data_IF_815469883945
#
_entry.id   IF_815469883945
#
_cell.length_a   1.000
_cell.length_b   1.000
_cell.length_c   1.000
_cell.angle_alpha   90.00
_cell.angle_beta   90.00
_cell.angle_gamma   90.00
#
_symmetry.space_group_name_H-M   'P 1'
#
loop_
_entity.id
_entity.type
_entity.pdbx_description
1 polymer ?
#
# COMPACT_ATOMS: atom_id res chain seq x y z
N UNK A 1 12.98 -10.57 -3.13
CA UNK A 1 12.95 -11.61 -2.48
C UNK A 1 12.05 -12.92 -3.16
N UNK A 2 12.16 -13.85 -4.00
CA UNK A 2 11.07 -14.84 -4.09
C UNK A 2 10.11 -15.29 -2.75
N UNK A 3 8.70 -14.81 -3.15
CA UNK A 3 7.93 -15.32 -1.64
C UNK A 3 7.57 -16.36 -2.32
N UNK A 4 7.41 -17.41 -1.15
CA UNK A 4 6.68 -17.98 -0.33
C UNK A 4 4.98 -17.98 -1.51
N UNK A 5 4.76 -18.40 -3.10
CA UNK A 5 3.34 -18.88 -3.08
C UNK A 5 2.30 -19.33 -2.52
N UNK A 6 2.81 -20.81 -1.55
CA UNK A 6 1.96 -21.52 -1.04
C UNK A 6 1.18 -20.59 0.30
N UNK A 7 2.03 -19.64 0.72
CA UNK A 7 1.94 -18.67 1.93
C UNK A 7 0.75 -17.16 1.60
N UNK A 8 0.94 -17.50 0.35
CA UNK A 8 0.10 -16.32 -0.39
C UNK A 8 -1.22 -15.91 0.47
N UNK A 9 -2.23 -16.59 1.13
CA UNK A 9 -3.49 -16.29 2.04
C UNK A 9 -3.01 -15.15 3.34
N UNK A 10 -1.41 -15.32 3.87
CA UNK A 10 -1.33 -14.63 5.00
C UNK A 10 -0.54 -13.40 4.56
N UNK A 11 -0.90 -12.98 2.74
CA UNK A 11 -0.40 -11.75 2.49
C UNK A 11 -1.67 -10.96 2.39
N UNK A 12 -2.81 -11.96 1.54
CA UNK A 12 -3.74 -11.77 1.14
C UNK A 12 -4.28 -10.04 1.53
N UNK A 13 -4.74 -9.90 2.71
CA UNK A 13 -5.20 -9.11 3.55
C UNK A 13 -4.39 -7.89 3.36
N UNK A 14 -3.35 -7.85 3.90
CA UNK A 14 -2.46 -6.76 3.83
C UNK A 14 -2.16 -6.17 1.98
N UNK A 15 -2.39 -7.09 0.98
CA UNK A 15 -2.44 -6.94 0.21
C UNK A 15 -3.78 -5.73 -0.61
N UNK A 16 -4.87 -6.41 -0.06
CA UNK A 16 -6.24 -6.16 -0.84
C UNK A 16 -6.83 -4.54 0.37
N UNK A 17 -6.01 -4.76 1.27
CA UNK A 17 -5.54 -2.91 1.91
C UNK A 17 -5.07 -2.48 0.74
N UNK A 18 -3.80 -2.65 0.86
CA UNK A 18 -2.63 -1.55 -0.04
C UNK A 18 -3.75 -1.17 -1.11
N UNK A 19 -4.33 -2.36 -1.81
CA UNK A 19 -4.79 -1.41 -3.47
C UNK A 19 -6.10 -0.92 -3.24
N UNK A 20 -6.86 -1.12 -1.91
CA UNK A 20 -7.98 0.23 -1.27
C UNK A 20 -7.42 1.39 -1.57
N UNK A 21 -6.35 1.17 -0.65
CA UNK A 21 -5.85 2.75 -0.16
C UNK A 21 -4.47 3.34 -1.23
N UNK A 22 -4.41 2.79 -2.24
CA UNK A 22 -4.14 3.41 -3.56
C UNK A 22 -4.54 3.77 -4.43
N UNK A 23 -4.41 5.35 -5.18
CA UNK A 23 -4.77 6.16 -6.03
C UNK A 23 -4.64 5.59 -7.41
N UNK A 24 -6.07 4.91 -7.91
CA UNK A 24 -6.05 4.77 -9.49
C UNK A 24 -6.10 5.56 -10.61
N UNK A 25 -4.94 5.35 -11.21
CA UNK A 25 -4.86 6.13 -12.37
C UNK A 25 -6.16 6.64 -13.37
N UNK A 26 -7.14 6.19 -13.42
CA UNK A 26 -8.31 6.25 -13.97
C UNK A 26 -9.56 6.83 -12.84
N UNK A 27 -9.31 6.82 -11.68
CA UNK A 27 -10.25 7.24 -10.78
C UNK A 27 -9.80 9.22 -10.33
N UNK A 28 -8.21 9.21 -10.12
CA UNK A 28 -7.57 10.06 -9.42
C UNK A 28 -7.64 10.41 -8.01
N UNK A 29 -8.20 9.48 -7.44
CA UNK A 29 -8.51 8.85 -6.31
C UNK A 29 -8.49 7.28 -5.82
N UNK A 30 -8.02 7.27 -4.33
CA UNK A 30 -8.30 5.81 -4.23
C UNK A 30 -9.69 5.13 -4.11
N UNK A 31 -9.80 3.58 -4.34
CA UNK A 31 -11.14 3.10 -3.74
C UNK A 31 -11.81 3.47 -2.77
N UNK A 32 -10.86 3.37 -1.89
CA UNK A 32 -11.14 4.03 -0.18
C UNK A 32 -11.87 5.57 -0.09
N UNK A 33 -10.91 6.24 -0.36
CA UNK A 33 -11.81 7.60 -0.84
C UNK A 33 -13.05 7.62 -1.38
N UNK A 34 -13.11 7.08 -2.46
CA UNK A 34 -14.29 7.40 -3.35
C UNK A 34 -15.74 6.48 -2.90
N UNK A 35 -15.52 5.69 -1.82
CA UNK A 35 -16.50 5.41 -0.68
C UNK A 35 -16.86 5.84 0.54
N UNK A 36 -15.40 6.49 1.02
CA UNK A 36 -15.37 7.00 2.60
C UNK A 36 -15.76 8.54 2.55
N UNK A 37 -15.10 9.15 1.36
CA UNK A 37 -15.03 10.33 1.43
C UNK A 37 -13.78 10.92 2.21
N UNK A 38 -13.07 9.82 2.83
CA UNK A 38 -12.06 10.19 3.68
C UNK A 38 -10.60 9.53 3.09
N UNK A 39 -9.84 10.25 3.16
CA UNK A 39 -8.05 9.55 3.09
C UNK A 39 -7.70 8.72 3.80
N UNK A 40 -7.28 7.39 3.70
CA UNK A 40 -6.88 6.67 4.38
C UNK A 40 -5.38 7.04 4.87
N UNK A 41 -5.69 7.16 6.22
CA UNK A 41 -4.20 7.76 7.09
C UNK A 41 -3.17 6.15 7.23
N UNK A 42 -2.34 5.35 6.13
CA UNK A 42 -1.63 4.80 6.66
C UNK A 42 -0.78 4.82 7.90
N UNK A 43 -1.00 3.74 9.34
CA UNK A 43 -0.06 4.21 10.17
C UNK A 43 1.24 4.55 9.67
N UNK A 44 1.84 3.81 8.68
CA UNK A 44 3.32 4.24 8.48
C UNK A 44 3.49 5.50 8.05
N UNK A 45 1.95 6.43 7.80
CA UNK A 45 2.24 7.92 7.05
C UNK A 45 2.43 8.60 8.42
N UNK A 46 2.19 8.41 9.53
CA UNK A 46 1.73 9.00 10.79
C UNK A 46 3.14 8.65 11.79
N UNK A 47 3.77 7.51 11.73
CA UNK A 47 4.83 6.67 12.28
C UNK A 47 6.22 7.20 11.91
N UNK A 48 6.33 7.03 10.70
CA UNK A 48 7.73 6.94 9.57
C UNK A 48 8.08 8.15 8.64
N UNK A 49 6.37 9.15 9.09
CA UNK A 49 6.41 9.94 7.99
C UNK A 49 6.84 9.93 6.98
N UNK A 50 6.67 8.76 5.97
CA UNK A 50 6.84 8.23 4.66
C UNK A 50 5.95 9.07 3.39
N UNK A 51 5.53 10.48 3.52
CA UNK A 51 4.75 11.48 3.18
C UNK A 51 6.46 12.44 3.06
N UNK A 52 7.40 12.36 4.19
CA UNK A 52 8.74 12.91 3.99
C UNK A 52 9.78 12.26 3.81
N UNK A 53 9.70 10.90 3.17
CA UNK A 53 10.50 10.27 2.00
C UNK A 53 11.36 11.06 0.99
N UNK A 54 12.37 10.95 0.64
CA UNK A 54 12.53 11.41 -0.60
C UNK A 54 12.04 10.84 -1.93
N UNK A 55 11.30 11.27 -3.31
CA UNK A 55 10.36 10.77 -4.05
C UNK A 55 11.32 9.24 -4.39
N UNK A 56 11.02 8.17 -4.98
CA UNK A 56 11.26 7.10 -5.49
C UNK A 56 12.71 7.55 -6.80
N UNK A 57 14.08 6.89 -7.12
CA UNK A 57 15.01 7.24 -7.45
C UNK A 57 14.07 6.99 -8.67
N UNK A 58 13.33 5.58 -9.34
CA UNK A 58 12.63 5.71 -10.32
C UNK A 58 11.06 4.83 -10.46
N UNK A 59 10.51 5.84 -11.55
CA UNK A 59 9.41 5.50 -11.64
C UNK A 59 8.76 4.08 -11.31
N UNK A 60 7.90 3.69 -10.10
CA UNK A 60 7.36 2.86 -9.45
C UNK A 60 6.29 2.28 -10.69
N UNK A 61 5.95 1.10 -10.59
CA UNK A 61 4.83 0.41 -10.94
C UNK A 61 3.73 0.82 -10.16
N UNK A 62 2.59 0.21 -10.59
CA UNK A 62 1.07 0.25 -9.98
C UNK A 62 1.82 -1.39 -8.54
N UNK A 63 1.54 -2.32 -9.33
CA UNK A 63 2.29 -3.65 -8.48
C UNK A 63 3.22 -3.19 -7.60
N UNK A 64 4.47 -2.84 -7.51
CA UNK A 64 5.39 -2.53 -7.35
C UNK A 64 4.94 -1.60 -6.09
N UNK A 65 4.12 -0.75 -6.17
CA UNK A 65 3.76 0.37 -4.80
C UNK A 65 2.89 -0.38 -3.92
N UNK A 66 2.14 -1.32 -4.73
CA UNK A 66 0.90 -2.06 -3.75
C UNK A 66 1.71 -3.11 -3.20
N UNK A 67 2.56 -4.01 -3.42
CA UNK A 67 3.67 -4.61 -2.79
C UNK A 67 4.65 -4.28 -1.54
N UNK A 68 5.34 -2.65 -1.88
CA UNK A 68 5.83 -2.68 -0.75
C UNK A 68 4.85 -1.89 0.18
N UNK A 69 3.56 -1.65 0.31
CA UNK A 69 2.63 -1.10 0.99
C UNK A 69 2.42 -2.57 2.30
N UNK A 70 1.90 -3.20 1.33
CA UNK A 70 1.42 -4.83 1.59
C UNK A 70 2.73 -4.98 2.91
N UNK A 71 3.82 -5.33 2.22
CA UNK A 71 4.76 -5.41 3.08
C UNK A 71 5.18 -4.41 4.09
N UNK A 72 4.80 -3.43 4.56
CA UNK A 72 4.80 -2.19 5.16
C UNK A 72 3.47 -2.75 5.64
N UNK A 73 2.75 -3.06 5.89
CA UNK A 73 1.43 -3.07 6.77
C UNK A 73 2.02 -4.80 7.34
N UNK A 74 2.26 -5.61 7.12
CA UNK A 74 3.01 -6.65 7.43
C UNK A 74 4.04 -6.67 8.76
N UNK A 75 5.31 -5.84 8.18
CA UNK A 75 5.64 -5.69 9.30
C UNK A 75 5.34 -5.17 10.83
N UNK A 76 3.71 -4.79 10.74
CA UNK A 76 3.26 -3.92 12.22
C UNK A 76 2.68 -5.15 13.22
N UNK A 77 2.36 -6.58 12.28
CA UNK A 77 1.30 -7.00 12.35
C UNK A 77 2.19 -8.33 13.39
N UNK A 78 3.22 -8.31 13.28
CA UNK A 78 4.58 -9.13 13.65
C UNK A 78 4.98 -8.79 15.03
#
# INVERSE_FOLDING_TARGET
SDGNQAKWHSAAYSVFWADRVTVRRRMGCSPYFAVTGTHPLLPLDISEATYLLPPPKSVLSTTDLIARRAIALQKRRS
#
